data_IF_822528282760
#
_entry.id   IF_822528282760
#
_cell.length_a   1.000
_cell.length_b   1.000
_cell.length_c   1.000
_cell.angle_alpha   90.00
_cell.angle_beta   90.00
_cell.angle_gamma   90.00
#
_symmetry.space_group_name_H-M   'P 1'
#
loop_
_entity.id
_entity.type
_entity.pdbx_description
1 polymer ?
#
# COMPACT_ATOMS: atom_id res chain seq x y z
N UNK A 1 -39.01 52.88 25.16
CA UNK A 1 -37.51 52.60 25.13
C UNK A 1 -37.05 51.49 24.43
N UNK A 2 -36.05 50.90 23.63
CA UNK A 2 -35.70 50.36 22.56
C UNK A 2 -34.96 49.24 23.26
N UNK A 3 -35.38 47.80 22.43
CA UNK A 3 -34.90 46.71 23.03
C UNK A 3 -33.33 46.35 23.92
N UNK A 4 -32.87 47.39 23.32
CA UNK A 4 -31.24 47.40 23.92
C UNK A 4 -31.35 47.38 25.17
N UNK A 5 -32.26 48.63 26.06
CA UNK A 5 -32.26 48.69 27.61
C UNK A 5 -32.41 47.82 28.01
N UNK A 6 -33.53 46.54 27.23
CA UNK A 6 -34.09 45.15 28.17
C UNK A 6 -33.19 44.71 28.23
N UNK A 7 -32.30 44.07 27.17
CA UNK A 7 -31.21 43.23 27.55
C UNK A 7 -30.13 43.62 28.25
N UNK A 8 -30.20 45.00 28.41
CA UNK A 8 -29.18 45.57 29.41
C UNK A 8 -29.37 45.48 31.17
N UNK A 9 -31.24 45.16 30.92
CA UNK A 9 -31.62 44.96 32.30
C UNK A 9 -32.06 43.32 32.77
N UNK A 10 -31.56 42.35 32.07
CA UNK A 10 -31.96 40.69 32.14
C UNK A 10 -30.55 40.65 32.40
N UNK A 11 -29.89 38.94 32.58
CA UNK A 11 -29.08 38.02 32.83
C UNK A 11 -28.40 37.98 31.41
N UNK A 12 -27.21 38.39 31.08
CA UNK A 12 -26.29 38.34 30.52
C UNK A 12 -25.64 36.73 29.57
N UNK A 13 -26.26 36.22 28.92
CA UNK A 13 -25.41 35.16 28.33
C UNK A 13 -24.40 35.90 26.92
N UNK A 14 -23.03 35.72 27.50
CA UNK A 14 -21.91 36.18 26.36
C UNK A 14 -21.24 35.09 25.64
N UNK A 15 -21.03 35.77 24.27
CA UNK A 15 -19.86 34.44 23.67
C UNK A 15 -18.66 35.43 23.49
N UNK A 16 -17.64 34.85 23.87
CA UNK A 16 -16.57 35.71 24.07
C UNK A 16 -15.52 34.88 22.71
N UNK A 17 -14.76 35.98 21.78
CA UNK A 17 -14.33 35.95 20.74
C UNK A 17 -13.37 36.66 20.55
N UNK A 18 -12.10 36.10 20.82
CA UNK A 18 -10.53 36.60 20.87
C UNK A 18 -9.93 36.22 21.76
N UNK A 19 -9.37 37.24 22.73
CA UNK A 19 -8.60 36.77 24.31
C UNK A 19 -9.38 36.17 25.36
N UNK A 20 -8.79 35.08 25.50
CA UNK A 20 -9.67 34.16 26.66
C UNK A 20 -10.02 35.10 27.73
N UNK A 21 -8.95 35.79 28.69
CA UNK A 21 -8.62 36.76 29.67
C UNK A 21 -10.36 37.90 29.94
N UNK A 22 -10.61 37.85 28.79
CA UNK A 22 -12.05 38.47 28.88
C UNK A 22 -13.30 37.43 29.01
N UNK A 23 -13.07 36.03 28.73
CA UNK A 23 -14.46 35.29 29.37
C UNK A 23 -14.00 35.05 30.87
N UNK A 24 -12.80 35.01 31.61
CA UNK A 24 -12.42 35.38 32.75
C UNK A 24 -12.97 36.05 33.26
N UNK A 25 -12.67 37.21 32.86
CA UNK A 25 -13.16 38.96 33.68
C UNK A 25 -14.73 38.45 33.70
N UNK A 26 -15.49 38.08 32.64
CA UNK A 26 -16.92 38.07 32.59
C UNK A 26 -17.49 36.88 33.43
N UNK A 27 -17.04 35.82 33.78
CA UNK A 27 -17.17 34.98 34.44
C UNK A 27 -17.00 34.93 35.84
N UNK A 28 -16.02 36.01 36.45
CA UNK A 28 -15.57 36.87 37.64
C UNK A 28 -16.69 37.44 38.11
N UNK A 29 -17.20 38.24 37.33
CA UNK A 29 -18.61 38.90 37.69
C UNK A 29 -19.99 38.31 37.64
N UNK A 30 -19.93 36.99 37.58
CA UNK A 30 -21.17 35.85 37.92
C UNK A 30 -21.73 36.11 36.62
N UNK A 31 -21.73 36.11 35.42
CA UNK A 31 -22.15 36.30 34.45
C UNK A 31 -22.14 34.84 33.34
N UNK A 32 -22.67 34.46 32.56
CA UNK A 32 -22.65 33.04 31.79
C UNK A 32 -21.77 33.60 30.47
N UNK A 33 -20.42 33.10 30.10
CA UNK A 33 -19.65 32.98 28.90
C UNK A 33 -19.66 31.81 28.41
N UNK A 34 -19.43 31.70 27.18
CA UNK A 34 -19.10 30.94 26.21
C UNK A 34 -17.70 31.36 25.44
N UNK A 35 -16.58 30.90 25.96
CA UNK A 35 -15.22 31.28 25.26
C UNK A 35 -15.25 30.63 23.80
N UNK A 36 -15.26 30.87 22.62
CA UNK A 36 -14.72 30.81 21.49
C UNK A 36 -13.19 30.75 20.46
N UNK A 37 -12.62 29.78 21.55
CA UNK A 37 -10.97 29.66 20.67
C UNK A 37 -11.06 29.97 19.06
N UNK A 38 -11.26 31.02 18.62
CA UNK A 38 -11.47 31.80 17.29
C UNK A 38 -9.81 31.86 16.60
N UNK A 39 -9.18 31.48 16.00
CA UNK A 39 -8.45 31.63 15.17
C UNK A 39 -8.59 31.84 13.61
N UNK A 40 -8.23 32.70 13.01
CA UNK A 40 -7.89 32.89 11.58
C UNK A 40 -7.69 31.98 10.65
N UNK A 41 -8.33 31.51 9.47
CA UNK A 41 -7.91 30.66 8.81
C UNK A 41 -6.61 30.15 8.39
N UNK A 42 -6.21 29.43 8.57
CA UNK A 42 -4.16 29.18 7.84
C UNK A 42 -3.50 30.03 8.71
N UNK A 43 -4.10 29.84 10.11
CA UNK A 43 -3.11 30.19 11.37
C UNK A 43 -3.13 32.09 10.59
N UNK A 44 -3.87 32.77 9.56
CA UNK A 44 -3.33 34.40 9.13
C UNK A 44 -2.92 34.74 8.01
N UNK A 45 -2.44 33.38 7.56
CA UNK A 45 -1.19 33.24 5.98
C UNK A 45 -2.60 34.10 5.09
N UNK A 46 -2.07 34.90 4.46
CA UNK A 46 -2.57 35.66 3.38
C UNK A 46 -3.01 35.10 2.20
N UNK A 47 -1.97 34.53 1.76
CA UNK A 47 -1.50 33.23 0.68
C UNK A 47 -2.50 31.99 0.77
N UNK A 48 -2.52 31.75 2.15
CA UNK A 48 -3.67 30.44 2.02
C UNK A 48 -4.58 30.66 1.89
N UNK A 49 -5.29 31.99 2.86
CA UNK A 49 -6.63 32.39 3.09
C UNK A 49 -7.06 32.58 1.82
N UNK A 50 -6.37 33.02 0.61
CA UNK A 50 -6.71 33.09 -0.66
C UNK A 50 -7.09 31.93 -1.74
N UNK A 51 -6.24 31.11 -1.04
CA UNK A 51 -6.20 30.14 -2.00
C UNK A 51 -7.63 29.26 -1.41
N UNK A 52 -7.69 29.37 0.08
CA UNK A 52 -9.07 28.38 0.74
C UNK A 52 -10.21 29.04 0.37
N UNK A 53 -10.24 30.09 -0.10
CA UNK A 53 -11.40 31.33 -0.12
C UNK A 53 -11.73 30.71 -1.45
N UNK A 54 -10.81 30.45 -2.86
CA UNK A 54 -10.62 30.46 -4.11
C UNK A 54 -11.05 28.56 -4.28
N UNK A 55 -10.69 27.48 -3.40
CA UNK A 55 -11.55 25.99 -3.23
C UNK A 55 -12.83 26.28 -2.48
N UNK A 56 -13.48 27.12 -1.80
CA UNK A 56 -14.15 27.05 -1.19
C UNK A 56 -15.56 27.90 -2.16
N UNK A 57 -15.17 28.36 -3.23
CA UNK A 57 -16.19 29.22 -3.78
C UNK A 57 -17.29 28.53 -4.72
N UNK A 58 -18.67 28.66 -4.24
CA UNK A 58 -19.87 27.51 -4.15
C UNK A 58 -19.36 26.51 -5.62
N UNK A 59 -19.62 26.99 -6.94
CA UNK A 59 -18.88 26.53 -7.97
C UNK A 59 -17.80 25.32 -7.72
N UNK A 60 -16.76 25.57 -7.38
CA UNK A 60 -15.54 25.06 -7.20
C UNK A 60 -15.77 24.39 -6.18
N UNK A 61 -16.26 24.40 -5.17
CA UNK A 61 -16.37 23.76 -3.94
C UNK A 61 -17.39 22.21 -4.40
N UNK A 62 -18.66 23.03 -5.12
CA UNK A 62 -19.51 21.69 -5.66
C UNK A 62 -18.74 20.58 -6.54
N UNK A 63 -17.53 21.50 -8.11
CA UNK A 63 -17.00 20.30 -8.42
C UNK A 63 -15.96 19.29 -7.99
N UNK A 64 -15.58 19.79 -6.97
CA UNK A 64 -14.70 18.76 -5.48
C UNK A 64 -15.75 17.74 -5.37
N UNK A 65 -16.52 18.17 -4.66
CA UNK A 65 -17.55 17.07 -4.20
C UNK A 65 -17.88 16.07 -5.10
N UNK A 66 -18.49 16.77 -6.07
CA UNK A 66 -18.65 15.50 -7.49
C UNK A 66 -17.33 14.48 -7.51
N UNK A 67 -16.14 15.16 -8.09
CA UNK A 67 -14.99 14.43 -8.35
C UNK A 67 -14.66 13.19 -7.32
N UNK A 68 -14.85 13.98 -5.62
CA UNK A 68 -14.58 13.19 -4.70
C UNK A 68 -15.24 11.91 -4.39
N UNK A 69 -16.82 12.27 -4.53
CA UNK A 69 -17.93 11.29 -5.04
C UNK A 69 -17.62 10.55 -5.99
N UNK A 70 -17.20 10.77 -6.68
CA UNK A 70 -16.69 9.21 -7.88
C UNK A 70 -16.09 8.87 -7.71
N UNK A 71 -14.72 9.81 -7.29
CA UNK A 71 -13.34 9.09 -6.93
C UNK A 71 -13.77 7.75 -5.59
N UNK A 72 -14.17 7.93 -4.72
CA UNK A 72 -14.46 7.03 -3.32
C UNK A 72 -15.71 6.27 -3.24
N UNK A 73 -16.51 6.71 -4.93
CA UNK A 73 -17.53 5.41 -5.30
C UNK A 73 -16.36 4.61 -5.90
N UNK A 74 -15.08 4.95 -7.16
CA UNK A 74 -14.75 3.68 -7.47
C UNK A 74 -13.86 2.80 -6.39
N UNK A 75 -13.52 3.57 -5.49
CA UNK A 75 -12.91 2.89 -4.63
C UNK A 75 -13.53 1.38 -3.95
N UNK A 76 -14.71 2.22 -2.88
CA UNK A 76 -15.55 1.49 -2.14
C UNK A 76 -16.41 0.08 -2.99
N UNK A 77 -16.49 0.35 -4.00
CA UNK A 77 -17.20 -0.87 -5.63
C UNK A 77 -16.18 -1.60 -5.68
N UNK A 78 -15.02 -1.35 -5.57
CA UNK A 78 -13.62 -2.09 -6.38
C UNK A 78 -13.98 -3.84 -5.95
N UNK A 79 -13.65 -4.61 -6.73
CA UNK A 79 -13.86 -5.70 -6.72
C UNK A 79 -12.41 -6.49 -6.90
N UNK A 80 -11.04 -6.96 -6.36
CA UNK A 80 -10.14 -7.04 -6.64
C UNK A 80 -10.71 -8.45 -6.26
N UNK A 81 -9.93 -9.16 -7.66
CA UNK A 81 -9.86 -10.72 -7.77
C UNK A 81 -8.54 -11.28 -8.20
N UNK A 82 -7.85 -12.05 -6.77
CA UNK A 82 -6.82 -12.29 -7.30
C UNK A 82 -6.67 -13.51 -8.24
N UNK A 83 -5.87 -13.34 -10.08
CA UNK A 83 -6.82 -14.17 -11.16
C UNK A 83 -5.37 -15.23 -11.55
N UNK A 84 -4.09 -14.94 -11.00
CA UNK A 84 -2.87 -15.54 -11.70
C UNK A 84 -1.82 -15.34 -10.93
N UNK A 85 -0.46 -16.03 -10.57
CA UNK A 85 0.48 -15.15 -10.35
C UNK A 85 1.67 -15.29 -11.49
N UNK A 86 1.96 -14.66 -12.34
CA UNK A 86 3.19 -14.79 -12.78
C UNK A 86 4.28 -14.15 -12.94
N UNK A 87 5.20 -14.52 -13.95
CA UNK A 87 6.56 -13.76 -14.02
C UNK A 87 6.32 -12.03 -14.55
N UNK A 88 7.32 -10.90 -13.60
CA UNK A 88 6.94 -9.68 -14.15
C UNK A 88 7.22 -9.31 -15.23
N UNK A 89 8.25 -10.48 -16.05
CA UNK A 89 7.88 -9.63 -17.29
C UNK A 89 7.17 -10.16 -18.81
N UNK A 90 6.30 -11.11 -17.80
CA UNK A 90 5.19 -11.16 -18.50
C UNK A 90 3.67 -10.89 -18.70
N UNK A 91 3.51 -9.64 -17.55
CA UNK A 91 2.30 -8.91 -17.58
C UNK A 91 2.33 -8.33 -17.05
N UNK A 92 3.61 -7.34 -16.17
CA UNK A 92 3.75 -5.81 -16.12
C UNK A 92 4.03 -5.05 -17.03
N UNK A 93 2.98 -4.11 -17.33
CA UNK A 93 3.60 -3.09 -18.15
C UNK A 93 4.44 -2.64 -18.69
N UNK A 94 5.35 -2.36 -19.36
CA UNK A 94 6.44 -2.01 -19.91
C UNK A 94 7.74 -2.72 -19.04
N UNK A 95 7.59 -3.83 -18.44
CA UNK A 95 8.75 -4.57 -17.94
C UNK A 95 9.97 -5.05 -19.15
N UNK A 96 11.00 -4.75 -18.79
CA UNK A 96 12.48 -4.92 -19.49
C UNK A 96 12.87 -5.81 -18.56
N UNK A 97 13.96 -6.38 -19.46
CA UNK A 97 15.03 -7.52 -18.41
C UNK A 97 16.46 -6.45 -17.58
N UNK A 98 16.16 -5.14 -18.31
CA UNK A 98 17.21 -4.59 -17.77
C UNK A 98 16.44 -3.43 -16.74
N UNK A 99 15.06 -3.32 -16.54
CA UNK A 99 14.49 -2.44 -15.55
C UNK A 99 14.51 -3.38 -14.44
N UNK A 100 14.96 -2.05 -13.36
CA UNK A 100 14.24 -2.86 -11.88
C UNK A 100 13.64 -2.17 -11.25
N UNK A 101 12.68 -2.33 -11.05
CA UNK A 101 11.25 -1.74 -10.20
C UNK A 101 11.64 -1.32 -8.66
N UNK A 102 11.49 -0.30 -8.39
CA UNK A 102 11.27 -0.17 -6.89
C UNK A 102 10.09 0.26 -6.14
N UNK A 103 9.94 0.43 -4.91
CA UNK A 103 8.79 1.29 -3.91
C UNK A 103 8.65 2.51 -3.87
N UNK A 104 8.22 3.27 -3.32
CA UNK A 104 8.28 4.99 -3.30
C UNK A 104 8.26 5.85 -4.46
N UNK A 105 8.58 7.18 -4.77
CA UNK A 105 8.40 7.84 -5.62
C UNK A 105 9.59 7.91 -6.57
N UNK A 106 9.75 8.14 -7.97
CA UNK A 106 11.26 8.39 -8.70
C UNK A 106 12.45 8.77 -7.89
N UNK A 107 13.53 8.18 -7.81
CA UNK A 107 14.18 8.38 -7.08
C UNK A 107 15.72 7.77 -7.93
N UNK A 108 16.63 8.90 -7.82
CA UNK A 108 18.00 7.83 -8.61
C UNK A 108 18.88 7.28 -8.10
N UNK A 109 19.97 6.12 -8.28
CA UNK A 109 20.26 4.96 -7.79
C UNK A 109 21.49 5.52 -6.63
N UNK A 110 22.10 7.30 -6.39
CA UNK A 110 23.02 8.18 -5.77
C UNK A 110 21.98 8.38 -4.40
N UNK A 111 20.55 8.42 -4.90
CA UNK A 111 19.41 8.92 -3.13
C UNK A 111 18.94 7.47 -3.01
N UNK A 112 19.07 6.28 -3.78
CA UNK A 112 18.50 5.06 -3.13
C UNK A 112 19.01 4.93 -1.78
N UNK A 113 18.44 4.69 -0.58
CA UNK A 113 18.78 4.12 0.98
C UNK A 113 19.79 2.75 1.08
N UNK A 114 20.94 2.62 1.51
CA UNK A 114 21.04 0.81 1.78
C UNK A 114 19.97 0.03 1.58
N UNK A 115 19.54 -0.68 2.19
CA UNK A 115 18.31 -1.57 2.11
C UNK A 115 17.87 -1.85 0.48
N UNK A 116 17.97 -0.47 -0.09
CA UNK A 116 16.86 -0.19 -1.51
C UNK A 116 17.93 -0.72 -2.47
N UNK A 117 19.50 -0.28 -2.65
CA UNK A 117 20.74 -0.70 -2.83
C UNK A 117 21.05 -2.13 -2.76
N UNK A 118 21.13 -2.69 -1.47
CA UNK A 118 21.00 -4.24 -1.09
C UNK A 118 20.02 -4.80 -2.07
N UNK A 119 18.74 -4.60 -1.88
CA UNK A 119 17.86 -5.32 -3.28
C UNK A 119 18.31 -5.41 -4.81
N UNK A 120 18.16 -4.37 -5.02
CA UNK A 120 18.73 -3.95 -6.59
C UNK A 120 19.97 -5.14 -6.81
N UNK A 121 20.98 -4.67 -5.64
CA UNK A 121 22.10 -5.61 -6.70
C UNK A 121 21.86 -7.06 -6.32
N UNK A 122 21.07 -7.57 -5.26
CA UNK A 122 20.49 -8.78 -4.66
C UNK A 122 19.74 -9.69 -5.99
N UNK A 123 18.67 -8.28 -6.54
CA UNK A 123 17.89 -8.64 -7.82
C UNK A 123 19.00 -9.19 -9.13
N UNK A 124 19.78 -8.30 -9.15
CA UNK A 124 20.88 -8.22 -10.43
C UNK A 124 21.41 -9.62 -10.67
N UNK A 125 21.96 -10.05 -9.01
CA UNK A 125 22.73 -10.98 -9.31
C UNK A 125 21.58 -12.42 -9.22
N UNK A 126 20.33 -12.32 -8.92
CA UNK A 126 18.98 -13.24 -9.19
C UNK A 126 18.82 -12.81 -10.07
N UNK A 127 19.15 -12.40 -11.30
CA UNK A 127 18.59 -12.21 -12.96
C UNK A 127 19.85 -13.06 -13.34
N UNK A 128 20.70 -13.24 -12.76
CA UNK A 128 22.14 -13.33 -13.44
C UNK A 128 22.84 -12.36 -14.33
N UNK A 129 22.46 -10.71 -14.02
CA UNK A 129 22.99 -10.07 -14.65
C UNK A 129 24.23 -9.67 -14.06
N UNK A 130 24.54 -10.14 -13.01
CA UNK A 130 25.77 -9.92 -12.39
C UNK A 130 26.14 -11.31 -11.73
N UNK A 131 27.45 -11.33 -11.64
CA UNK A 131 27.97 -13.14 -10.42
C UNK A 131 28.26 -12.72 -9.51
N UNK A 132 28.30 -11.32 -9.29
CA UNK A 132 28.87 -11.20 -7.85
C UNK A 132 28.69 -10.06 -7.19
N UNK A 133 28.56 -9.50 -5.55
CA UNK A 133 28.40 -7.95 -5.43
C UNK A 133 29.49 -7.33 -5.91
N UNK A 134 30.25 -7.39 -6.12
CA UNK A 134 31.52 -6.65 -6.99
C UNK A 134 30.93 -6.16 -8.08
N UNK A 135 30.44 -7.07 -8.83
CA UNK A 135 29.94 -6.73 -10.54
C UNK A 135 28.26 -6.17 -10.21
N UNK A 136 27.48 -6.69 -9.43
CA UNK A 136 26.47 -5.78 -9.27
C UNK A 136 26.56 -4.12 -8.81
N UNK A 137 27.47 -4.38 -7.65
CA UNK A 137 28.03 -2.33 -7.46
C UNK A 137 28.49 -1.64 -8.30
N UNK A 138 28.83 -2.00 -9.41
CA UNK A 138 29.51 -1.15 -10.67
C UNK A 138 28.27 -1.60 -11.19
N UNK A 139 27.70 -2.35 -12.03
CA UNK A 139 26.70 -2.51 -13.21
C UNK A 139 25.51 -1.47 -12.34
N UNK A 140 24.76 -1.79 -11.25
CA UNK A 140 23.49 -0.77 -10.68
C UNK A 140 23.76 0.51 -11.29
N UNK A 141 25.44 1.69 -10.88
CA UNK A 141 25.52 2.93 -11.50
C UNK A 141 25.27 3.02 -13.29
N UNK A 142 25.71 2.16 -13.80
CA UNK A 142 26.80 1.64 -15.21
C UNK A 142 25.51 2.39 -15.61
N UNK A 143 24.37 3.08 -15.82
CA UNK A 143 23.77 3.74 -17.02
C UNK A 143 22.74 2.36 -17.81
N UNK A 144 23.43 0.73 -17.73
CA UNK A 144 22.45 0.17 -18.56
C UNK A 144 21.36 -0.74 -17.42
N UNK A 145 21.30 -0.44 -16.56
CA UNK A 145 19.93 -0.71 -15.13
C UNK A 145 19.32 0.79 -15.39
N UNK A 146 18.22 0.30 -15.78
CA UNK A 146 16.68 0.87 -15.54
C UNK A 146 16.30 0.81 -14.32
N UNK A 147 16.06 1.98 -13.78
CA UNK A 147 14.79 2.38 -12.29
C UNK A 147 13.98 2.94 -12.39
N UNK A 148 12.66 2.47 -12.62
CA UNK A 148 11.59 3.24 -12.01
C UNK A 148 10.32 3.04 -11.10
N UNK A 149 9.58 3.67 -9.74
CA UNK A 149 8.46 3.01 -9.29
C UNK A 149 7.45 2.36 -9.44
N UNK A 150 7.60 1.21 -9.05
CA UNK A 150 6.48 0.18 -8.94
C UNK A 150 4.98 1.06 -9.59
N UNK A 151 4.72 1.91 -8.99
CA UNK A 151 3.83 2.85 -9.04
C UNK A 151 3.12 3.28 -10.98
N UNK A 152 4.27 3.59 -11.53
CA UNK A 152 3.96 4.22 -12.97
C UNK A 152 3.75 2.72 -13.70
N UNK A 153 3.74 1.00 -13.08
CA UNK A 153 3.70 -0.07 -13.69
C UNK A 153 2.70 -0.86 -13.03
N UNK A 154 1.59 0.21 -12.85
CA UNK A 154 0.30 -0.60 -11.88
C UNK A 154 1.02 -1.90 -11.07
N UNK A 155 2.01 -1.44 -10.28
CA UNK A 155 2.74 -2.23 -9.50
C UNK A 155 3.02 -2.14 -8.07
N UNK A 156 3.21 -2.62 -7.07
CA UNK A 156 3.26 -2.35 -5.73
C UNK A 156 4.59 -2.93 -5.12
N UNK A 157 5.19 -2.87 -4.35
CA UNK A 157 6.07 -3.68 -3.88
C UNK A 157 6.51 -3.15 -2.24
N UNK A 158 6.44 -4.31 -1.43
CA UNK A 158 6.29 -4.20 0.13
C UNK A 158 8.07 -3.50 0.65
N UNK A 159 8.05 -2.59 1.29
CA UNK A 159 9.42 -2.09 1.82
C UNK A 159 10.57 -1.67 0.59
N UNK A 160 11.68 -2.57 0.35
CA UNK A 160 12.26 -1.98 -0.89
C UNK A 160 11.82 -2.15 -2.07
N UNK A 161 10.53 -2.86 -1.91
CA UNK A 161 9.62 -2.85 -3.85
C UNK A 161 10.71 -3.61 -4.25
N UNK A 162 11.62 -3.92 -4.39
CA UNK A 162 12.51 -4.14 -5.64
C UNK A 162 11.16 -5.54 -6.17
N UNK A 163 11.55 -5.15 -7.87
CA UNK A 163 10.86 -6.39 -8.76
C UNK A 163 11.26 -6.37 -9.81
N UNK A 164 12.21 -7.20 -10.27
CA UNK A 164 13.02 -7.67 -11.39
C UNK A 164 12.05 -8.66 -12.19
N UNK A 165 12.64 -9.17 -14.00
CA UNK A 165 12.07 -9.49 -14.73
C UNK A 165 11.21 -11.04 -14.73
N UNK A 166 12.03 -11.54 -14.33
CA UNK A 166 12.18 -12.86 -13.44
C UNK A 166 11.16 -13.45 -12.21
N UNK A 167 10.92 -12.25 -11.62
CA UNK A 167 10.49 -12.59 -9.77
C UNK A 167 8.85 -12.26 -10.67
N UNK A 168 8.09 -13.63 -10.04
CA UNK A 168 6.45 -13.61 -10.12
C UNK A 168 5.93 -12.70 -9.08
N UNK A 169 5.16 -12.38 -9.70
CA UNK A 169 3.65 -11.40 -8.83
C UNK A 169 2.46 -11.75 -9.26
N UNK A 170 1.88 -11.30 -7.98
CA UNK A 170 0.17 -11.47 -8.28
C UNK A 170 -0.48 -11.01 -9.39
N UNK A 171 -1.30 -11.30 -9.55
CA UNK A 171 -2.14 -10.42 -10.70
C UNK A 171 -3.78 -10.64 -10.30
N UNK A 172 -3.62 -8.93 -10.05
CA UNK A 172 -5.03 -8.79 -9.33
C UNK A 172 -5.76 -7.99 -10.24
N UNK A 173 -7.01 -8.51 -10.74
CA UNK A 173 -8.16 -7.97 -11.70
C UNK A 173 -9.41 -6.91 -10.64
N UNK A 174 -9.03 -5.88 -10.80
CA UNK A 174 -10.61 -5.38 -10.16
C UNK A 174 -11.45 -5.73 -11.42
N UNK A 175 -12.58 -6.60 -10.98
CA UNK A 175 -13.58 -6.70 -11.67
C UNK A 175 -15.10 -5.48 -12.13
N UNK A 176 -14.66 -4.80 -11.16
CA UNK A 176 -15.73 -3.72 -11.48
C UNK A 176 -15.22 -2.79 -12.38
N UNK A 177 -14.01 -2.71 -12.84
CA UNK A 177 -13.06 -1.06 -13.40
C UNK A 177 -13.05 -1.89 -14.88
N UNK A 178 -12.57 -3.37 -14.60
CA UNK A 178 -11.24 -4.05 -15.26
C UNK A 178 -9.56 -3.63 -15.20
N UNK A 179 -9.67 -2.98 -14.92
CA UNK A 179 -7.96 -2.31 -14.16
C UNK A 179 -6.98 -3.46 -13.47
N UNK A 180 -6.41 -3.68 -13.61
CA UNK A 180 -5.06 -4.43 -13.24
C UNK A 180 -3.99 -4.34 -12.44
N UNK A 181 -4.02 -4.78 -11.21
CA UNK A 181 -2.48 -4.32 -10.31
C UNK A 181 -1.80 -5.89 -10.06
N UNK A 182 -0.43 -5.31 -9.63
CA UNK A 182 0.54 -6.26 -9.46
C UNK A 182 1.31 -6.34 -7.85
N UNK A 183 2.01 -7.26 -7.64
CA UNK A 183 2.43 -6.94 -6.32
C UNK A 183 3.29 -8.54 -6.13
N UNK A 184 4.70 -7.98 -5.69
CA UNK A 184 5.42 -9.38 -5.58
C UNK A 184 4.90 -10.25 -4.51
N UNK A 185 5.72 -11.75 -4.38
CA UNK A 185 5.45 -12.67 -3.48
C UNK A 185 6.24 -12.34 -2.32
N UNK A 186 5.57 -12.79 -1.13
CA UNK A 186 6.60 -12.49 0.21
C UNK A 186 7.32 -13.49 0.35
N UNK A 187 8.64 -13.51 0.71
CA UNK A 187 9.94 -14.23 0.61
C UNK A 187 10.22 -14.98 1.94
N UNK A 188 9.40 -15.02 2.85
CA UNK A 188 9.54 -15.49 4.16
C UNK A 188 9.68 -14.45 5.32
N UNK A 189 9.77 -14.64 6.44
CA UNK A 189 10.66 -13.67 7.32
C UNK A 189 12.17 -13.82 7.75
N UNK A 190 13.02 -12.97 8.55
CA UNK A 190 14.35 -13.02 8.62
C UNK A 190 14.92 -12.65 7.50
N UNK A 191 16.07 -12.95 7.06
CA UNK A 191 16.75 -12.66 5.80
C UNK A 191 15.88 -12.96 4.47
N UNK A 192 15.75 -11.46 4.12
CA UNK A 192 14.68 -11.88 2.83
C UNK A 192 15.78 -10.04 1.92
N UNK A 193 15.12 -10.62 0.69
CA UNK A 193 15.05 -9.49 0.07
C UNK A 193 14.86 -8.17 -0.33
N UNK A 194 13.41 -7.90 0.05
CA UNK A 194 12.64 -6.79 1.03
C UNK A 194 13.26 -5.90 1.62
N UNK A 195 14.20 -6.14 2.40
CA UNK A 195 14.95 -5.64 3.69
C UNK A 195 16.20 -5.63 3.06
N UNK A 196 16.89 -5.95 1.31
CA UNK A 196 17.78 -5.70 1.24
C UNK A 196 19.16 -6.80 1.52
N UNK A 197 18.61 -7.81 1.93
CA UNK A 197 19.59 -8.71 2.25
C UNK A 197 19.82 -10.00 0.65
N UNK A 198 20.80 -10.17 0.59
CA UNK A 198 21.67 -10.80 -0.59
C UNK A 198 22.22 -12.05 -0.58
N UNK A 199 22.30 -12.59 0.53
CA UNK A 199 23.06 -13.88 0.54
C UNK A 199 22.46 -15.48 -0.39
N UNK A 200 23.61 -16.01 -0.20
CA UNK A 200 23.12 -17.37 -1.01
C UNK A 200 22.23 -17.98 -0.50
N UNK A 201 21.67 -17.49 0.49
CA UNK A 201 20.56 -18.33 1.11
C UNK A 201 19.09 -17.16 0.74
N UNK A 202 19.31 -16.53 0.79
CA UNK A 202 18.08 -15.45 -0.23
C UNK A 202 17.87 -15.63 -1.30
N UNK A 203 19.00 -15.58 -2.44
CA UNK A 203 19.37 -16.22 -3.89
C UNK A 203 18.66 -17.04 -4.27
N UNK A 204 18.75 -18.32 -3.36
CA UNK A 204 18.65 -19.68 -3.47
C UNK A 204 17.08 -19.66 -3.04
N UNK A 205 16.68 -19.25 -2.23
CA UNK A 205 14.82 -19.02 -1.59
C UNK A 205 13.96 -18.53 -3.22
N UNK A 206 14.32 -17.51 -3.66
CA UNK A 206 14.12 -16.63 -4.82
C UNK A 206 13.85 -17.73 -5.96
N UNK A 207 15.27 -18.52 -5.99
CA UNK A 207 15.47 -19.41 -7.50
C UNK A 207 14.35 -20.41 -6.91
N UNK A 208 14.20 -20.82 -5.66
CA UNK A 208 13.01 -22.34 -5.22
C UNK A 208 11.78 -21.24 -5.55
N UNK A 209 11.40 -19.92 -5.06
CA UNK A 209 10.25 -19.57 -5.43
C UNK A 209 9.77 -19.23 -6.74
N UNK A 210 10.77 -18.95 -7.71
CA UNK A 210 10.98 -19.26 -9.26
C UNK A 210 9.98 -20.30 -9.72
N UNK A 211 10.77 -21.32 -9.36
CA UNK A 211 10.71 -22.95 -9.47
C UNK A 211 9.71 -23.92 -9.31
N UNK A 212 9.53 -23.43 -8.36
CA UNK A 212 8.27 -24.31 -7.41
C UNK A 212 7.01 -23.56 -6.91
N UNK A 213 7.38 -22.57 -5.90
CA UNK A 213 6.63 -22.01 -5.23
C UNK A 213 5.43 -21.78 -5.76
N UNK A 214 5.84 -20.30 -6.92
CA UNK A 214 4.88 -19.44 -7.60
C UNK A 214 4.20 -20.08 -8.54
N UNK A 215 4.55 -21.14 -9.30
CA UNK A 215 4.25 -21.87 -10.32
C UNK A 215 2.99 -23.03 -9.74
N UNK A 216 3.16 -23.11 -8.64
CA UNK A 216 2.72 -24.37 -8.10
C UNK A 216 0.76 -23.40 -7.50
N UNK A 217 1.28 -22.41 -6.89
CA UNK A 217 0.83 -21.33 -6.49
C UNK A 217 -0.45 -20.88 -7.47
N UNK A 218 0.51 -20.48 -8.28
CA UNK A 218 -0.41 -19.91 -9.94
C UNK A 218 -1.35 -20.52 -9.90
N UNK A 219 -1.04 -22.39 -10.19
CA UNK A 219 -1.86 -23.87 -10.55
C UNK A 219 -3.35 -23.23 -9.52
N UNK A 220 -2.97 -23.39 -8.12
CA UNK A 220 -3.92 -23.35 -7.35
C UNK A 220 -5.04 -22.20 -7.59
N UNK A 221 -4.61 -20.94 -7.59
CA UNK A 221 -5.33 -20.01 -8.20
C UNK A 221 -6.39 -19.82 -9.20
N UNK A 222 -5.51 -20.19 -10.51
CA UNK A 222 -6.42 -20.77 -11.49
C UNK A 222 -7.19 -21.62 -11.40
N UNK A 223 -7.00 -22.51 -10.79
CA UNK A 223 -7.97 -23.58 -10.48
C UNK A 223 -9.16 -23.65 -9.38
N UNK A 224 -8.95 -22.16 -8.80
CA UNK A 224 -10.09 -21.69 -8.03
C UNK A 224 -10.85 -21.15 -8.77
N UNK A 225 -10.95 -20.64 -10.09
CA UNK A 225 -11.46 -19.71 -10.81
C UNK A 225 -11.45 -18.18 -10.41
N UNK A 226 -10.63 -17.94 -9.88
CA UNK A 226 -10.42 -16.45 -9.11
C UNK A 226 -10.04 -16.43 -7.69
N UNK A 227 -9.65 -15.59 -6.74
CA UNK A 227 -9.83 -15.26 -5.26
C UNK A 227 -10.21 -13.73 -5.13
N UNK A 228 -11.58 -13.91 -4.34
CA UNK A 228 -11.80 -12.20 -3.82
C UNK A 228 -10.90 -12.14 -2.56
N UNK A 229 -10.16 -11.07 -2.89
CA UNK A 229 -8.86 -10.65 -2.31
C UNK A 229 -10.03 -9.83 -0.95
N UNK A 230 -11.14 -8.92 -1.32
CA UNK A 230 -11.59 -8.30 -0.37
C UNK A 230 -12.32 -9.11 0.21
N UNK A 231 -13.44 -9.85 0.02
CA UNK A 231 -13.90 -11.01 0.79
C UNK A 231 -13.00 -11.66 2.15
N UNK A 232 -11.70 -11.99 1.71
CA UNK A 232 -10.62 -12.11 2.82
C UNK A 232 -10.25 -11.47 3.54
N UNK A 233 -10.17 -9.99 2.95
CA UNK A 233 -9.29 -9.19 3.61
C UNK A 233 -10.77 -8.26 4.49
N UNK A 234 -11.88 -8.58 4.24
CA UNK A 234 -12.77 -8.01 5.28
C UNK A 234 -13.24 -8.77 6.48
N UNK A 235 -13.29 -10.30 6.14
CA UNK A 235 -12.84 -11.59 7.13
C UNK A 235 -12.09 -11.28 8.01
N UNK A 236 -10.84 -11.00 7.51
CA UNK A 236 -9.64 -10.91 8.19
C UNK A 236 -9.39 -9.71 9.46
N UNK A 237 -9.88 -8.52 9.27
CA UNK A 237 -10.42 -7.34 9.69
C UNK A 237 -11.76 -7.78 10.63
N UNK A 238 -12.65 -8.88 10.94
CA UNK A 238 -13.83 -9.46 11.81
C UNK A 238 -12.44 -10.14 12.47
N UNK A 239 -11.51 -10.76 12.50
CA UNK A 239 -10.80 -11.64 13.21
C UNK A 239 -9.24 -11.14 13.65
N UNK A 240 -9.57 -10.30 13.86
CA UNK A 240 -8.37 -8.87 14.35
C UNK A 240 -7.28 -8.64 13.92
N UNK A 241 -7.19 -9.32 12.40
CA UNK A 241 -5.95 -8.50 11.54
C UNK A 241 -6.17 -6.96 10.88
N UNK A 242 -5.30 -5.88 10.80
CA UNK A 242 -5.33 -4.87 10.53
C UNK A 242 -4.69 -4.68 8.38
N UNK A 243 -4.24 -6.12 8.33
CA UNK A 243 -4.19 -6.87 7.13
C UNK A 243 -2.42 -5.75 6.27
N UNK A 244 -1.88 -5.05 7.51
CA UNK A 244 -0.50 -4.51 7.07
C UNK A 244 0.51 -5.03 8.30
N UNK A 245 0.48 -4.73 9.32
CA UNK A 245 1.43 -5.57 10.44
C UNK A 245 0.89 -6.89 10.90
N UNK A 246 -0.41 -7.20 10.41
CA UNK A 246 -0.84 -7.84 11.36
C UNK A 246 -1.72 -9.07 10.28
N UNK A 247 -1.00 -10.30 9.60
CA UNK A 247 -2.26 -10.97 8.99
C UNK A 247 -2.23 -12.51 8.98
N UNK A 248 -2.11 -12.63 10.04
CA UNK A 248 -2.48 -13.69 10.59
C UNK A 248 -3.54 -14.42 10.22
N UNK A 249 -5.14 -13.75 10.24
CA UNK A 249 -6.25 -14.41 10.16
C UNK A 249 -6.42 -14.38 8.12
N UNK A 250 -5.92 -13.49 7.65
CA UNK A 250 -5.79 -13.44 6.17
C UNK A 250 -4.84 -14.43 5.75
N UNK A 251 -3.51 -14.78 6.20
CA UNK A 251 -3.10 -15.97 5.74
C UNK A 251 -3.81 -17.48 5.79
N UNK A 252 -4.76 -17.66 6.89
CA UNK A 252 -4.98 -18.74 7.41
C UNK A 252 -6.22 -18.86 6.49
N UNK A 253 -7.06 -17.35 5.87
CA UNK A 253 -8.06 -18.04 5.32
C UNK A 253 -7.53 -18.00 3.66
N UNK A 254 -6.61 -17.33 3.34
CA UNK A 254 -6.14 -17.77 1.92
C UNK A 254 -6.01 -18.92 1.71
N UNK A 255 -4.86 -19.56 2.63
CA UNK A 255 -4.38 -21.05 2.97
C UNK A 255 -5.35 -22.31 2.34
N UNK A 256 -6.82 -21.90 3.40
CA UNK A 256 -7.75 -22.93 3.71
C UNK A 256 -8.88 -22.53 2.73
N UNK A 257 -8.39 -21.06 1.60
CA UNK A 257 -9.54 -21.45 0.79
C UNK A 257 -8.91 -21.69 -1.03
N UNK A 258 -6.97 -21.77 -0.41
CA UNK A 258 -6.36 -22.57 -1.31
C UNK A 258 -6.44 -23.51 -1.60
N UNK A 259 -6.22 -24.44 -0.61
CA UNK A 259 -5.62 -26.04 -0.43
C UNK A 259 -6.48 -26.96 -1.06
N UNK A 260 -8.14 -26.60 -1.24
CA UNK A 260 -8.76 -27.74 -1.60
C UNK A 260 -8.68 -27.64 -3.48
N UNK A 261 -8.07 -26.62 -3.93
CA UNK A 261 -7.58 -26.06 -5.51
C UNK A 261 -6.46 -26.65 -5.69
N UNK A 262 -5.12 -26.05 -4.69
CA UNK A 262 -4.45 -27.35 -4.98
C UNK A 262 -4.54 -28.47 -4.90
N UNK A 263 -4.90 -29.12 -4.17
CA UNK A 263 -5.17 -30.94 -4.42
C UNK A 263 -5.99 -31.37 -5.67
N UNK A 264 -6.52 -29.93 -6.30
CA UNK A 264 -7.67 -30.32 -7.46
C UNK A 264 -6.71 -30.31 -8.54
N UNK A 265 -4.86 -29.68 -8.58
CA UNK A 265 -4.34 -29.77 -9.60
C UNK A 265 -3.65 -31.17 -9.75
N UNK A 266 -2.59 -31.36 -10.71
CA UNK A 266 -1.69 -32.46 -11.43
C UNK A 266 -0.15 -32.15 -10.89
N UNK A 267 -0.09 -31.22 -9.26
CA UNK A 267 1.14 -31.23 -8.17
C UNK A 267 1.08 -32.71 -7.75
N UNK A 268 2.54 -32.74 -7.51
CA UNK A 268 2.47 -34.12 -6.72
C UNK A 268 2.43 -33.24 -5.07
N UNK A 269 2.49 -34.35 -4.07
CA UNK A 269 1.99 -34.56 -2.88
C UNK A 269 2.74 -33.27 -2.09
N UNK A 270 4.27 -33.71 -2.16
CA UNK A 270 5.72 -33.13 -1.62
C UNK A 270 5.57 -31.73 -2.31
N UNK A 271 4.89 -31.44 -3.08
CA UNK A 271 4.91 -30.01 -3.76
C UNK A 271 4.00 -28.87 -2.76
N UNK A 272 2.37 -29.88 -3.18
CA UNK A 272 1.96 -29.12 -2.40
C UNK A 272 1.81 -29.08 -1.12
N UNK A 273 2.54 -30.05 0.00
CA UNK A 273 2.96 -29.56 1.17
C UNK A 273 4.26 -28.40 1.57
N UNK A 274 5.07 -28.41 0.74
CA UNK A 274 6.17 -27.58 1.01
C UNK A 274 5.55 -25.75 0.44
N UNK A 275 4.27 -26.07 -0.29
CA UNK A 275 3.50 -25.00 -0.78
C UNK A 275 2.91 -24.58 0.15
N UNK A 276 2.28 -25.32 1.21
CA UNK A 276 1.78 -25.04 2.31
C UNK A 276 2.02 -24.68 3.37
N UNK A 277 3.29 -25.55 3.70
CA UNK A 277 4.21 -24.95 5.07
C UNK A 277 4.67 -23.49 4.67
N UNK A 278 5.29 -23.22 3.33
CA UNK A 278 5.52 -22.31 3.48
C UNK A 278 5.03 -20.83 3.54
N UNK A 279 3.37 -21.33 3.10
CA UNK A 279 2.55 -20.01 4.03
C UNK A 279 2.39 -20.25 5.38
N UNK A 280 2.34 -21.18 5.66
CA UNK A 280 1.58 -21.55 6.98
C UNK A 280 2.95 -20.56 7.94
N UNK A 281 4.41 -21.23 7.76
CA UNK A 281 5.23 -20.31 8.29
C UNK A 281 5.74 -19.41 8.74
N UNK A 282 4.61 -18.61 7.70
CA UNK A 282 4.85 -17.04 7.26
C UNK A 282 3.49 -16.35 7.70
N UNK A 283 3.20 -15.73 8.65
CA UNK A 283 1.52 -14.77 8.79
C UNK A 283 1.96 -14.14 8.09
N UNK A 284 3.28 -13.42 7.21
CA UNK A 284 2.74 -12.42 6.33
C UNK A 284 2.90 -12.93 5.34
N UNK A 285 2.46 -13.87 4.57
CA UNK A 285 2.24 -14.62 3.11
C UNK A 285 1.24 -13.42 2.68
N UNK A 286 0.36 -13.03 3.09
CA UNK A 286 -1.14 -12.06 2.71
C UNK A 286 -0.65 -11.11 2.74
N UNK A 287 0.39 -10.65 3.33
CA UNK A 287 0.44 -8.88 3.43
C UNK A 287 0.82 -8.29 1.92
N UNK A 288 1.20 -9.34 0.78
CA UNK A 288 1.60 -8.85 -0.70
C UNK A 288 0.32 -8.29 -1.19
N UNK A 289 -0.96 -9.03 -0.44
CA UNK A 289 -2.36 -9.16 -1.24
C UNK A 289 -3.24 -7.91 -0.80
N UNK A 290 -3.14 -7.52 0.33
CA UNK A 290 -3.95 -6.78 1.15
C UNK A 290 -4.06 -5.35 0.35
#
# INVERSE_FOLDING_TARGET
>A
MGKINDLLKSKLNVINMGLESFADSIQLQGAEVQHVDWKPPAGGNHAMIKILSALNQPDVKAHIYEANRKASELIINARPVLLDIQRAADCIPGMKKNLILHAGPPISWEHMCGPVRGAVMGALIYEGLAKDLKEAEKLAPSGEIEFDPCHHHRTVGPMAGVVSSSMYVYVVKNETSGNVAYCTLNEGLGKVLRFGAYSDEVIKRLKWMEKVFAPALGKGVRKSGGISVRDLTARALMMGDECHNRNVAATSLFIRTLAPHLLATDLDNETIKEVIAFLSGNDHSFLNLS
#
